data_IF_418377511732
#
_entry.id   IF_418377511732
#
_cell.length_a   1.000
_cell.length_b   1.000
_cell.length_c   1.000
_cell.angle_alpha   90.00
_cell.angle_beta   90.00
_cell.angle_gamma   90.00
#
_symmetry.space_group_name_H-M   'P 1'
#
loop_
_entity.id
_entity.type
_entity.pdbx_description
1 polymer ?
#
# COMPACT_ATOMS: atom_id res chain seq x y z
N UNK A 1 -8.70 2.32 12.15
CA UNK A 1 -7.31 2.57 11.67
C UNK A 1 -7.01 3.82 11.57
N UNK A 2 -6.28 4.31 12.05
CA UNK A 2 -5.54 5.91 12.21
C UNK A 2 -4.65 5.68 11.13
N UNK A 3 -4.32 6.87 10.12
CA UNK A 3 -3.58 7.36 8.94
C UNK A 3 -2.47 8.73 8.70
N UNK A 4 -1.51 8.15 9.26
CA UNK A 4 -0.34 9.81 9.04
C UNK A 4 0.23 9.25 7.76
N UNK A 5 0.22 10.53 7.47
CA UNK A 5 1.88 11.49 6.23
C UNK A 5 2.32 12.18 7.13
N UNK A 6 4.10 11.23 7.27
CA UNK A 6 4.95 11.96 8.02
C UNK A 6 6.14 11.95 6.79
N UNK A 7 6.12 13.28 6.09
CA UNK A 7 7.50 13.72 5.37
C UNK A 7 7.28 12.36 3.75
N UNK A 8 6.13 12.11 3.50
CA UNK A 8 6.27 10.75 2.92
C UNK A 8 6.31 11.29 1.03
N UNK A 9 7.25 10.37 0.43
CA UNK A 9 7.32 10.80 -0.97
C UNK A 9 7.05 9.37 -1.87
N UNK A 10 6.72 10.39 -3.12
CA UNK A 10 6.49 9.00 -3.76
C UNK A 10 7.65 8.00 -4.73
N UNK A 11 8.28 8.26 -4.41
CA UNK A 11 9.90 7.85 -5.30
C UNK A 11 10.87 6.99 -4.04
N UNK A 12 10.55 7.20 -2.61
CA UNK A 12 11.55 6.55 -1.77
C UNK A 12 10.94 6.79 -0.45
N UNK A 13 9.91 6.09 0.14
CA UNK A 13 9.37 5.82 1.76
C UNK A 13 8.93 4.59 2.17
N UNK A 14 9.47 4.34 3.53
CA UNK A 14 8.45 3.30 3.74
C UNK A 14 6.92 3.99 4.12
N UNK A 15 6.44 2.62 4.55
CA UNK A 15 4.93 2.97 4.94
C UNK A 15 5.14 2.09 6.26
N UNK A 16 4.50 2.77 7.13
CA UNK A 16 4.80 1.39 8.44
C UNK A 16 3.46 1.46 9.00
N UNK A 17 3.55 0.16 10.24
CA UNK A 17 2.22 -0.41 10.14
C UNK A 17 2.59 -0.96 12.05
N UNK A 18 1.32 -0.17 12.76
CA UNK A 18 1.40 -0.53 14.32
C UNK A 18 0.18 -1.08 14.80
N UNK A 19 0.64 -2.78 14.75
CA UNK A 19 -0.36 -3.45 15.25
C UNK A 19 -1.09 -3.54 16.60
N UNK A 20 -2.19 -3.98 17.40
CA UNK A 20 -2.46 -4.05 18.71
C UNK A 20 -1.93 -4.85 18.79
N UNK A 21 -1.61 -6.11 18.74
CA UNK A 21 -0.91 -7.55 19.00
C UNK A 21 0.02 -7.98 17.64
N UNK A 22 1.52 -8.77 17.96
CA UNK A 22 1.92 -9.18 17.08
C UNK A 22 0.80 -9.83 15.74
N UNK A 23 1.09 -10.11 14.37
CA UNK A 23 0.20 -10.40 13.49
C UNK A 23 0.46 -11.95 13.49
N UNK A 24 -0.48 -12.58 13.73
CA UNK A 24 -0.53 -14.15 13.20
C UNK A 24 0.20 -14.35 11.68
N UNK A 25 0.65 -15.46 11.35
CA UNK A 25 1.01 -16.35 9.71
C UNK A 25 0.45 -15.69 8.76
N UNK A 26 -1.04 -16.28 9.10
CA UNK A 26 -2.32 -16.05 8.34
C UNK A 26 -2.64 -14.86 7.97
N UNK A 27 -2.22 -13.32 8.99
CA UNK A 27 -2.48 -12.18 8.89
C UNK A 27 -1.66 -11.96 8.25
N UNK A 28 -0.34 -12.04 8.65
CA UNK A 28 1.06 -11.55 7.09
C UNK A 28 0.35 -12.22 6.07
N UNK A 29 0.59 -13.16 6.24
CA UNK A 29 -0.13 -13.75 4.50
C UNK A 29 -1.00 -12.83 3.65
N UNK A 30 -2.17 -12.79 4.25
CA UNK A 30 -3.64 -11.72 3.85
C UNK A 30 -2.65 -10.08 3.66
N UNK A 31 -1.82 -9.76 4.38
CA UNK A 31 -1.50 -8.08 4.06
C UNK A 31 -0.45 -8.60 2.88
N UNK A 32 0.30 -9.84 2.98
CA UNK A 32 1.28 -9.75 1.66
C UNK A 32 0.74 -10.19 0.41
N UNK A 33 -0.71 -10.50 0.52
CA UNK A 33 -1.19 -10.81 -1.06
C UNK A 33 -2.01 -9.17 -1.27
N UNK A 34 -2.46 -8.53 -0.26
CA UNK A 34 -2.96 -7.29 -0.64
C UNK A 34 -2.44 -6.57 -1.04
N UNK A 35 -0.96 -6.38 -0.36
CA UNK A 35 -0.30 -5.55 -0.74
C UNK A 35 0.70 -5.44 -2.41
N UNK A 36 1.03 -7.07 -2.54
CA UNK A 36 1.25 -7.39 -3.99
C UNK A 36 -0.33 -7.16 -4.84
N UNK A 37 -0.84 -7.69 -4.72
CA UNK A 37 -2.35 -7.25 -5.96
C UNK A 37 -2.22 -5.74 -5.93
N UNK A 38 -2.17 -4.42 -5.07
CA UNK A 38 -2.07 -3.06 -5.16
C UNK A 38 -0.82 -2.94 -6.18
N UNK A 39 0.81 -3.48 -5.60
CA UNK A 39 1.71 -3.48 -6.39
C UNK A 39 1.32 -3.60 -7.94
N UNK A 40 1.09 -4.72 -8.21
CA UNK A 40 0.66 -5.74 -9.67
C UNK A 40 -0.19 -4.24 -10.69
N UNK A 41 -1.33 -4.25 -9.88
CA UNK A 41 -2.41 -3.60 -10.63
C UNK A 41 -1.85 -2.04 -10.80
N UNK A 42 -1.29 -1.06 -9.83
CA UNK A 42 -0.30 0.03 -10.19
C UNK A 42 0.50 0.04 -11.41
N UNK A 43 1.28 -1.16 -11.12
CA UNK A 43 2.49 -0.79 -12.22
C UNK A 43 1.87 -1.37 -13.48
N UNK A 44 0.67 -2.10 -13.48
CA UNK A 44 0.04 -2.27 -15.00
C UNK A 44 -1.02 -0.89 -15.40
N UNK A 45 -1.00 0.30 -14.61
CA UNK A 45 -1.22 1.19 -14.68
C UNK A 45 -3.39 1.76 -14.38
N UNK A 46 -3.67 0.28 -14.09
CA UNK A 46 -4.75 0.19 -13.15
C UNK A 46 -5.57 1.55 -12.31
N UNK A 47 -4.59 2.12 -11.99
CA UNK A 47 -4.92 2.97 -11.01
C UNK A 47 -4.63 4.54 -11.19
N UNK A 48 -4.74 4.32 -12.41
CA UNK A 48 -4.51 5.77 -13.26
C UNK A 48 -5.76 6.83 -13.20
N UNK A 49 -5.42 7.48 -12.59
CA UNK A 49 -6.97 8.60 -12.29
C UNK A 49 -7.03 9.42 -13.22
N UNK A 50 -6.48 9.68 -14.42
CA UNK A 50 -6.54 10.62 -15.39
C UNK A 50 -6.98 9.38 -16.73
N UNK A 51 -7.32 8.27 -16.59
CA UNK A 51 -8.30 7.61 -16.87
C UNK A 51 -9.26 6.78 -16.72
N UNK A 52 -9.97 7.20 -15.24
CA UNK A 52 -10.89 6.80 -14.62
C UNK A 52 -12.39 6.79 -15.76
N UNK A 53 -12.47 6.78 -16.33
CA UNK A 53 -13.66 7.05 -17.55
C UNK A 53 -15.24 7.06 -17.04
N UNK A 54 -15.58 5.84 -16.37
CA UNK A 54 -16.30 5.60 -15.80
C UNK A 54 -17.10 6.39 -14.25
N UNK A 55 -16.09 5.80 -13.85
CA UNK A 55 -16.20 6.95 -12.05
C UNK A 55 -16.27 8.61 -12.26
N UNK A 56 -15.53 9.30 -13.59
CA UNK A 56 -15.68 9.96 -14.16
C UNK A 56 -16.98 10.70 -14.96
N UNK A 57 -18.20 9.87 -14.88
CA UNK A 57 -19.27 9.55 -16.12
C UNK A 57 -20.08 10.62 -15.21
N UNK A 58 -21.14 10.78 -15.79
CA UNK A 58 -22.39 11.49 -15.06
C UNK A 58 -23.53 10.16 -15.18
N UNK A 59 -23.89 10.07 -14.00
CA UNK A 59 -24.57 8.86 -13.06
C UNK A 59 -25.71 8.16 -13.96
N UNK A 60 -26.81 9.49 -15.05
CA UNK A 60 -27.40 8.74 -15.98
C UNK A 60 -27.30 8.59 -17.22
N UNK A 61 -26.08 8.46 -17.77
CA UNK A 61 -25.02 7.71 -18.95
C UNK A 61 -24.85 6.37 -18.97
N UNK A 62 -25.38 5.92 -19.72
CA UNK A 62 -25.07 4.20 -19.94
C UNK A 62 -23.14 3.99 -19.91
N UNK A 63 -23.15 3.17 -19.04
CA UNK A 63 -21.38 3.31 -19.14
C UNK A 63 -20.49 2.74 -20.36
N UNK A 64 -19.44 3.61 -20.24
CA UNK A 64 -18.94 3.22 -22.31
C UNK A 64 -17.89 3.40 -21.99
N UNK A 65 -16.56 3.18 -22.24
CA UNK A 65 -15.08 3.02 -22.35
C UNK A 65 -14.56 2.98 -23.51
N UNK A 66 -14.07 4.17 -23.84
CA UNK A 66 -13.31 4.75 -25.33
C UNK A 66 -11.71 4.22 -24.90
N UNK A 67 -11.37 3.65 -25.82
CA UNK A 67 -10.12 2.94 -25.62
C UNK A 67 -9.53 4.19 -26.82
N UNK A 68 -9.47 4.69 -27.21
CA UNK A 68 -9.02 5.79 -28.21
C UNK A 68 -8.46 6.88 -26.87
N UNK A 69 -9.48 7.24 -26.55
CA UNK A 69 -9.25 8.53 -25.23
C UNK A 69 -7.85 7.61 -24.08
N UNK A 70 -8.42 6.70 -23.63
CA UNK A 70 -7.52 5.71 -22.54
C UNK A 70 -6.16 5.73 -23.69
N UNK A 71 -5.71 5.47 -24.45
CA UNK A 71 -4.21 5.46 -25.08
C UNK A 71 -3.84 6.89 -25.23
N UNK A 72 -4.45 7.81 -25.15
CA UNK A 72 -3.83 9.46 -24.95
C UNK A 72 -3.58 9.61 -23.58
N UNK A 73 -4.05 9.09 -22.85
CA UNK A 73 -3.72 9.19 -21.44
C UNK A 73 -2.55 9.03 -20.64
N UNK A 74 -1.65 10.18 -20.41
CA UNK A 74 -0.01 9.40 -19.48
C UNK A 74 -0.58 8.63 -18.72
N UNK A 75 0.35 7.55 -18.99
CA UNK A 75 0.41 6.48 -18.02
C UNK A 75 1.11 6.43 -16.60
N UNK A 76 0.25 6.09 -15.66
CA UNK A 76 0.58 6.22 -13.98
C UNK A 76 1.64 4.89 -14.20
N UNK A 77 3.10 4.99 -12.95
CA UNK A 77 3.99 4.18 -12.89
C UNK A 77 4.00 3.25 -11.35
N UNK A 78 4.11 2.55 -10.93
CA UNK A 78 4.13 1.99 -9.58
C UNK A 78 6.02 1.23 -10.14
N UNK A 79 6.93 1.59 -9.49
CA UNK A 79 8.04 1.08 -9.89
C UNK A 79 8.62 0.00 -9.09
N UNK A 80 8.70 0.24 -7.96
CA UNK A 80 9.50 -0.99 -6.73
C UNK A 80 8.91 -0.79 -5.87
N UNK A 81 8.51 -2.03 -5.39
CA UNK A 81 8.63 -2.23 -3.50
C UNK A 81 9.17 -2.86 -3.10
N UNK A 82 9.82 -3.15 -1.71
CA UNK A 82 10.92 -4.11 -1.38
C UNK A 82 9.76 -4.99 -0.30
N UNK A 83 10.24 -6.08 0.28
CA UNK A 83 9.82 -7.02 1.00
C UNK A 83 8.82 -6.45 2.48
N UNK A 84 7.77 -7.27 2.58
CA UNK A 84 7.35 -6.79 4.06
C UNK A 84 8.33 -6.98 5.13
N UNK A 85 8.70 -6.14 5.93
CA UNK A 85 9.44 -6.56 7.25
C UNK A 85 8.67 -6.99 8.29
N UNK A 86 8.62 -7.77 9.63
CA UNK A 86 7.86 -7.28 10.70
C UNK A 86 9.07 -7.97 11.98
N UNK A 87 9.05 -6.62 13.09
CA UNK A 87 9.42 -6.95 14.18
C UNK A 87 8.52 -6.41 15.32
N UNK A 88 8.04 -7.54 16.16
CA UNK A 88 6.83 -7.43 17.00
C UNK A 88 5.88 -7.09 16.51
N UNK A 89 4.95 -5.86 16.97
CA UNK A 89 3.90 -5.56 16.82
C UNK A 89 3.83 -4.21 15.80
N UNK A 90 5.28 -4.57 15.21
CA UNK A 90 5.21 -3.20 13.85
C UNK A 90 5.76 -4.27 12.78
N UNK A 91 5.34 -3.25 11.61
CA UNK A 91 5.72 -3.91 10.57
C UNK A 91 6.09 -2.79 9.34
N UNK A 92 6.86 -2.67 8.65
CA UNK A 92 7.06 -1.86 7.23
C UNK A 92 7.43 -2.02 5.96
N UNK A 93 6.84 -1.33 5.04
CA UNK A 93 7.30 -1.87 3.35
C UNK A 93 8.11 -0.79 2.75
N UNK A 94 8.99 -0.82 2.12
CA UNK A 94 9.60 0.05 1.45
C UNK A 94 9.08 0.06 0.00
N UNK A 95 8.42 1.73 -0.14
CA UNK A 95 8.17 2.02 -1.60
C UNK A 95 8.35 2.90 -2.66
N UNK A 96 8.54 2.62 -4.07
CA UNK A 96 8.77 3.69 -5.24
C UNK A 96 7.54 3.32 -6.31
N UNK A 97 6.68 4.24 -5.79
CA UNK A 97 5.89 4.24 -7.02
C UNK A 97 6.21 5.43 -7.95
N UNK A 98 7.14 6.30 -8.19
CA UNK A 98 7.70 6.98 -9.07
C UNK A 98 6.40 8.23 -9.58
N UNK A 99 5.43 7.96 -9.48
CA UNK A 99 4.47 9.21 -10.06
C UNK A 99 3.21 9.43 -8.58
N UNK A 100 3.14 10.82 -9.12
CA UNK A 100 2.41 10.97 -7.64
C UNK A 100 0.79 10.75 -7.94
N UNK A 101 0.87 9.51 -7.79
CA UNK A 101 -0.84 8.71 -8.48
C UNK A 101 -1.52 8.45 -6.64
N UNK A 102 -2.52 9.77 -6.43
CA UNK A 102 -3.15 9.49 -4.88
C UNK A 102 -4.35 8.15 -5.17
N UNK A 103 -4.59 8.10 -6.34
CA UNK A 103 -5.75 6.85 -6.33
C UNK A 103 -5.09 5.59 -5.63
N UNK A 104 -3.79 5.12 -5.88
CA UNK A 104 -2.94 4.21 -5.77
C UNK A 104 -3.41 3.95 -4.10
N UNK A 105 -2.69 5.11 -3.22
CA UNK A 105 -3.02 5.30 -2.03
C UNK A 105 -4.30 5.19 -1.02
N UNK A 106 -5.36 5.69 -1.83
CA UNK A 106 -6.82 5.76 -1.55
C UNK A 106 -7.17 4.08 -1.76
N UNK A 107 -6.79 3.70 -3.04
CA UNK A 107 -7.26 1.79 -3.04
C UNK A 107 -6.28 1.17 -1.69
N UNK A 108 -4.92 1.82 -1.54
CA UNK A 108 -4.49 0.44 -0.55
C UNK A 108 -5.13 1.04 0.98
N UNK A 109 -5.22 2.51 0.92
CA UNK A 109 -5.94 2.97 2.60
C UNK A 109 -7.34 2.48 2.93
N UNK A 110 -8.32 2.43 1.85
CA UNK A 110 -9.42 1.36 1.68
C UNK A 110 -9.07 -0.21 1.83
N UNK A 111 -8.56 -0.42 1.71
CA UNK A 111 -8.64 -2.31 1.79
C UNK A 111 -7.51 -2.65 3.76
N UNK A 112 -6.70 -1.45 3.62
CA UNK A 112 -6.38 -1.83 4.84
C UNK A 112 -6.91 -1.72 6.14
N UNK A 113 -7.95 -0.60 5.88
CA UNK A 113 -9.21 0.03 7.19
C UNK A 113 -10.13 -1.27 7.08
N UNK A 114 -10.47 -2.50 6.24
CA UNK A 114 -10.98 -3.31 5.76
C UNK A 114 -10.35 -4.61 6.56
N UNK A 115 -8.77 -4.93 6.22
CA UNK A 115 -8.49 -5.50 6.84
C UNK A 115 -8.08 -5.23 8.74
N UNK A 116 -8.03 -4.01 8.72
CA UNK A 116 -8.25 -3.62 10.32
C UNK A 116 -9.54 -3.92 10.71
N UNK A 117 -10.47 -3.69 10.64
CA UNK A 117 -11.89 -4.51 11.02
C UNK A 117 -12.51 -5.61 11.11
N UNK A 118 -12.28 -6.67 9.82
CA UNK A 118 -12.52 -7.51 9.62
C UNK A 118 -11.86 -8.79 10.05
N UNK A 119 -10.60 -8.30 9.68
CA UNK A 119 -8.83 -9.50 9.84
C UNK A 119 -8.49 -9.36 11.07
N UNK A 120 -7.70 -8.52 11.00
CA UNK A 120 -6.34 -7.74 11.59
C UNK A 120 -6.55 -6.64 12.16
N UNK A 121 -6.35 -6.39 13.77
CA UNK A 121 -6.34 -4.87 14.44
C UNK A 121 -5.05 -4.41 14.38
N UNK A 122 -5.35 -3.45 13.01
CA UNK A 122 -4.53 -2.40 12.50
C UNK A 122 -4.96 -0.85 13.53
N UNK A 123 -3.87 -0.54 14.63
CA UNK A 123 -3.50 0.88 15.20
C UNK A 123 -3.71 1.83 14.21
N UNK A 124 -2.36 2.04 13.61
CA UNK A 124 -2.58 3.23 12.37
C UNK A 124 -0.95 2.39 11.55
N UNK A 125 -1.40 3.72 10.45
CA UNK A 125 -0.67 3.15 9.50
C UNK A 125 0.02 4.69 8.83
N UNK A 126 1.28 4.62 8.58
CA UNK A 126 2.25 6.03 8.44
C UNK A 126 2.57 6.02 7.92
N UNK A 127 2.32 6.88 6.30
CA UNK A 127 3.12 6.99 5.28
C UNK A 127 4.37 7.91 5.34
N UNK A 128 5.37 7.65 4.67
CA UNK A 128 6.48 8.15 5.22
C UNK A 128 7.65 7.98 6.20
N UNK A 129 8.42 9.03 6.76
CA UNK A 129 9.16 8.60 7.86
C UNK A 129 10.21 7.81 7.70
N UNK A 130 11.35 8.34 8.40
CA UNK A 130 12.81 7.51 8.73
C UNK A 130 12.96 6.56 9.87
N UNK A 131 12.00 6.95 10.35
CA UNK A 131 11.68 5.88 11.91
C UNK A 131 10.57 6.04 12.74
N UNK A 132 10.23 5.03 12.99
CA UNK A 132 8.84 4.50 13.97
C UNK A 132 8.88 3.52 14.91
N UNK A 133 8.29 3.93 16.12
CA UNK A 133 7.94 3.66 17.19
C UNK A 133 9.46 2.94 17.95
N UNK A 134 9.63 1.68 18.62
CA UNK A 134 10.86 1.29 18.84
C UNK A 134 11.27 0.13 18.10
N UNK A 135 11.50 0.44 16.39
CA UNK A 135 11.69 -0.01 15.51
C UNK A 135 13.08 -0.12 15.39
N UNK A 136 14.08 -1.30 14.91
CA UNK A 136 15.25 -1.44 15.16
C UNK A 136 15.76 -1.46 13.53
N UNK A 137 17.11 -0.89 12.88
CA UNK A 137 17.41 -1.17 11.50
C UNK A 137 17.97 -2.18 11.26
N UNK A 138 18.66 -2.71 12.09
CA UNK A 138 19.86 -4.08 12.02
C UNK A 138 19.43 -5.58 13.11
N UNK A 139 18.10 -5.69 12.94
CA UNK A 139 17.82 -6.73 13.47
C UNK A 139 17.88 -7.57 12.77
N UNK A 140 18.00 -8.76 12.75
CA UNK A 140 18.17 -9.86 12.08
C UNK A 140 17.11 -10.98 12.10
N UNK A 141 16.50 -11.80 11.09
CA UNK A 141 15.56 -12.59 11.02
C UNK A 141 16.01 -13.62 12.25
N UNK A 142 16.87 -14.14 12.55
CA UNK A 142 17.04 -14.82 13.55
C UNK A 142 16.92 -14.40 15.05
N UNK A 143 16.68 -13.31 15.45
CA UNK A 143 16.05 -12.41 16.38
C UNK A 143 14.25 -13.04 16.66
N UNK A 144 14.45 -13.20 17.72
CA UNK A 144 12.67 -13.85 18.18
C UNK A 144 11.94 -12.40 18.04
N UNK A 145 10.99 -12.47 17.13
CA UNK A 145 10.15 -11.37 16.94
C UNK A 145 10.38 -10.50 15.56
N UNK A 146 11.53 -10.98 14.93
CA UNK A 146 11.52 -10.55 13.44
C UNK A 146 11.26 -11.30 11.92
N UNK A 147 10.97 -11.05 11.12
CA UNK A 147 10.53 -11.96 10.35
C UNK A 147 10.39 -11.46 8.90
N UNK A 148 10.74 -11.59 7.64
CA UNK A 148 10.71 -10.62 6.72
C UNK A 148 10.01 -11.64 5.53
N UNK A 149 9.05 -11.36 4.78
CA UNK A 149 7.77 -11.81 4.08
C UNK A 149 8.07 -11.49 2.45
N UNK A 150 8.38 -12.26 1.46
CA UNK A 150 8.82 -11.75 0.25
C UNK A 150 6.95 -11.31 -0.49
N UNK A 151 7.32 -9.77 -1.38
CA UNK A 151 5.92 -9.45 -1.99
C UNK A 151 6.45 -9.75 -3.64
#
# INVERSE_FOLDING_TARGET
MKVVFNKFDFSNSYIWFDFYNAPLEKDVTLICDTIRSWHIIGRLGGCNSMNMQLSQSPFDKRPSYDAIQGANVTPTTFYNIGDFEIQDNLGRIWVDIGTSETLLLDILINALNNISSDYIGIRQVVFGGSEFGNWKENLTAEEAGCSVHKI
#
